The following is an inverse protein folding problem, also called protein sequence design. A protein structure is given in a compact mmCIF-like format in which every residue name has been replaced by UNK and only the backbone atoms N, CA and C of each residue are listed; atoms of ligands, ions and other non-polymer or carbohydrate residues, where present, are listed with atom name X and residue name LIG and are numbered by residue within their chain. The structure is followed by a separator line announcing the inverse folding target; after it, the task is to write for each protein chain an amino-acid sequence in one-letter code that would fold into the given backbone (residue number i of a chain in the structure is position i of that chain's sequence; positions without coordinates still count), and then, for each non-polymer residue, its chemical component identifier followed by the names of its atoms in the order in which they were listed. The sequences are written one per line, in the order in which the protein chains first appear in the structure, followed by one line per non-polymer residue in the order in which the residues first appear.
data_IF_247222727957
#
_entry.id   IF_247222727957
#
_cell.length_a   1.000
_cell.length_b   1.000
_cell.length_c   1.000
_cell.angle_alpha   90.00
_cell.angle_beta   90.00
_cell.angle_gamma   90.00
#
_symmetry.space_group_name_H-M   'P 1'
#
loop_
_entity.id
_entity.type
_entity.pdbx_description
1 polymer ?
#
# COMPACT_ATOMS: atom_id res chain seq x y z
N UNK A 1 -24.86 25.81 24.07
CA UNK A 1 -23.97 25.14 23.18
C UNK A 1 -24.40 23.81 22.82
N UNK A 2 -25.48 23.26 23.58
CA UNK A 2 -25.71 21.88 23.27
C UNK A 2 -26.46 21.48 22.11
N UNK A 3 -26.77 22.47 21.50
CA UNK A 3 -27.56 22.23 20.37
C UNK A 3 -26.56 21.92 19.17
N UNK A 4 -25.84 22.24 18.98
CA UNK A 4 -24.41 22.31 17.76
C UNK A 4 -24.18 21.13 18.20
N UNK A 5 -23.78 20.42 18.87
CA UNK A 5 -23.30 18.97 19.22
C UNK A 5 -24.57 17.90 18.98
N UNK A 6 -25.56 18.18 19.44
CA UNK A 6 -26.68 16.99 18.72
C UNK A 6 -27.12 17.16 17.21
N UNK A 7 -27.07 18.33 16.84
CA UNK A 7 -27.06 18.26 15.37
C UNK A 7 -26.18 17.85 14.55
N UNK A 8 -24.58 17.44 14.80
CA UNK A 8 -23.79 16.69 14.14
C UNK A 8 -23.82 15.63 14.64
N UNK A 9 -23.96 15.15 15.90
CA UNK A 9 -23.46 13.49 16.06
C UNK A 9 -24.92 12.78 15.60
N UNK A 10 -25.87 13.31 15.76
CA UNK A 10 -27.24 12.50 15.14
C UNK A 10 -26.73 11.77 13.80
N UNK A 11 -26.65 12.95 12.92
CA UNK A 11 -26.49 12.24 11.56
C UNK A 11 -25.56 11.70 11.22
N UNK A 12 -24.36 11.96 12.11
CA UNK A 12 -23.06 11.03 11.99
C UNK A 12 -24.14 9.75 12.07
N UNK A 13 -24.33 9.33 13.24
CA UNK A 13 -24.48 7.97 13.74
C UNK A 13 -25.82 7.52 12.65
N UNK A 14 -26.26 8.20 12.27
CA UNK A 14 -27.95 7.58 11.25
C UNK A 14 -26.74 7.32 9.97
N UNK A 15 -25.87 7.82 9.47
CA UNK A 15 -25.07 7.92 7.97
C UNK A 15 -24.04 6.40 8.27
N UNK A 16 -23.60 6.44 9.68
CA UNK A 16 -22.80 5.44 10.10
C UNK A 16 -23.49 4.25 9.85
N UNK A 17 -24.78 3.85 10.73
CA UNK A 17 -25.27 2.86 10.67
C UNK A 17 -25.92 2.36 9.58
N UNK A 18 -26.76 3.23 8.84
CA UNK A 18 -26.98 2.61 7.11
C UNK A 18 -26.06 1.99 6.76
N UNK A 19 -24.48 2.66 6.30
CA UNK A 19 -23.62 1.87 5.83
C UNK A 19 -22.99 0.27 6.53
N UNK A 20 -23.26 0.36 8.14
CA UNK A 20 -22.82 -1.16 8.83
C UNK A 20 -23.55 -1.90 9.92
N UNK A 21 -25.10 -1.09 9.51
CA UNK A 21 -26.01 -2.13 9.33
C UNK A 21 -26.08 -2.54 10.73
N UNK A 22 -25.59 -2.12 11.75
CA UNK A 22 -25.64 -2.79 13.24
C UNK A 22 -25.30 -1.58 13.82
N UNK A 23 -25.36 -0.99 15.27
CA UNK A 23 -24.83 -0.50 16.15
C UNK A 23 -23.88 -0.39 16.73
N UNK A 24 -23.66 -2.03 17.13
CA UNK A 24 -22.20 -2.50 17.88
C UNK A 24 -21.45 -2.02 16.58
N UNK A 25 -21.40 -2.25 15.37
CA UNK A 25 -20.45 -2.14 14.09
C UNK A 25 -19.97 -0.72 14.50
N UNK A 26 -20.93 0.67 14.62
CA UNK A 26 -21.22 2.02 14.52
C UNK A 26 -20.09 2.44 15.44
N UNK A 27 -20.55 1.46 17.52
CA UNK A 27 -19.51 1.80 18.10
C UNK A 27 -18.04 1.33 17.92
N UNK A 28 -17.73 -0.23 17.16
CA UNK A 28 -16.32 -0.57 16.99
C UNK A 28 -15.66 0.57 15.84
N UNK A 29 -15.99 0.96 15.23
CA UNK A 29 -15.41 2.17 14.21
C UNK A 29 -15.15 3.55 15.27
N UNK A 30 -16.46 3.88 15.72
CA UNK A 30 -15.76 5.59 16.82
C UNK A 30 -15.24 4.72 17.44
N UNK A 31 -14.81 3.42 17.95
CA UNK A 31 -13.43 3.48 19.01
C UNK A 31 -12.03 3.41 18.04
N UNK A 32 -12.09 3.18 16.93
CA UNK A 32 -10.74 3.08 16.03
C UNK A 32 -10.68 4.81 16.01
N UNK A 33 -12.01 5.18 15.24
CA UNK A 33 -11.92 7.06 15.19
C UNK A 33 -12.62 8.04 15.31
N UNK A 34 -12.44 8.59 16.47
CA UNK A 34 -14.08 9.72 16.58
C UNK A 34 -13.78 10.73 16.32
N UNK A 35 -12.82 10.93 14.52
CA UNK A 35 -12.70 11.61 13.76
C UNK A 35 -14.94 11.40 13.02
N UNK A 36 -14.85 10.44 12.95
CA UNK A 36 -16.52 10.59 12.50
C UNK A 36 -17.38 11.04 12.93
N UNK A 37 -17.60 11.79 14.22
CA UNK A 37 -18.11 12.64 15.21
C UNK A 37 -17.49 14.30 15.01
N UNK A 38 -16.64 14.46 14.83
CA UNK A 38 -15.71 15.83 14.71
C UNK A 38 -15.87 16.92 13.36
N UNK A 39 -16.20 15.45 12.03
CA UNK A 39 -16.74 16.22 10.65
C UNK A 39 -18.12 15.98 10.31
N UNK A 40 -18.43 16.73 9.53
CA UNK A 40 -19.64 16.21 8.51
C UNK A 40 -19.43 15.40 7.78
N UNK A 41 -19.58 14.39 7.85
CA UNK A 41 -20.11 12.94 7.41
C UNK A 41 -21.08 12.92 6.48
N UNK A 42 -22.04 13.40 6.40
CA UNK A 42 -23.01 13.85 5.68
C UNK A 42 -22.48 14.55 4.52
N UNK A 43 -21.91 15.43 4.63
CA UNK A 43 -21.38 16.22 3.30
C UNK A 43 -19.60 15.71 2.84
N UNK A 44 -19.00 14.68 3.74
CA UNK A 44 -18.04 14.30 2.75
C UNK A 44 -17.81 12.58 2.86
N UNK A 45 -18.31 12.05 3.98
CA UNK A 45 -18.02 10.77 3.44
C UNK A 45 -19.12 10.19 2.95
N UNK A 46 -20.43 10.06 2.99
CA UNK A 46 -21.70 10.14 2.07
C UNK A 46 -21.34 10.15 0.84
N UNK A 47 -20.70 11.04 0.04
CA UNK A 47 -20.60 11.62 -1.44
C UNK A 47 -19.55 10.63 -1.84
N UNK A 48 -18.42 10.51 -0.90
CA UNK A 48 -17.40 9.47 -1.55
C UNK A 48 -17.16 8.39 -1.22
N UNK A 49 -18.38 7.64 -0.16
CA UNK A 49 -18.99 6.78 -0.82
C UNK A 49 -19.64 6.23 -1.88
N UNK A 50 -20.37 6.56 -2.23
CA UNK A 50 -20.98 6.86 -3.50
C UNK A 50 -20.38 7.09 -4.66
N UNK A 51 -19.39 7.79 -4.87
CA UNK A 51 -18.29 7.81 -4.90
C UNK A 51 -17.68 6.57 -5.71
N UNK A 52 -17.26 5.77 -4.79
CA UNK A 52 -16.56 4.59 -4.50
C UNK A 52 -17.38 3.47 -4.82
N UNK A 53 -18.63 2.92 -4.36
CA UNK A 53 -19.77 2.33 -5.19
C UNK A 53 -20.17 2.94 -7.14
N UNK A 54 -20.39 3.53 -7.15
CA UNK A 54 -19.99 4.01 -8.65
C UNK A 54 -18.38 3.19 -9.32
N UNK A 55 -17.40 4.11 -8.74
CA UNK A 55 -16.33 2.53 -9.38
C UNK A 55 -16.25 1.34 -9.07
N UNK A 56 -17.43 0.80 -8.65
CA UNK A 56 -17.42 -0.73 -8.78
C UNK A 56 -17.28 -1.38 -7.20
N UNK A 57 -16.65 -0.05 -6.14
CA UNK A 57 -16.45 -1.21 -4.94
C UNK A 57 -17.33 -1.65 -3.96
N UNK A 58 -16.94 -2.23 -3.88
CA UNK A 58 -17.95 -3.13 -2.63
C UNK A 58 -18.40 -2.87 -1.21
N UNK A 59 -19.31 -2.33 -0.94
CA UNK A 59 -19.61 -1.78 0.66
C UNK A 59 -18.78 -2.30 1.26
N UNK A 60 -18.57 -4.04 1.72
CA UNK A 60 -17.74 -4.49 2.19
C UNK A 60 -16.32 -3.79 2.77
N UNK A 61 -15.46 -4.13 0.87
CA UNK A 61 -14.40 -3.11 1.02
C UNK A 61 -14.25 -2.08 1.61
N UNK A 62 -15.49 -0.88 1.46
CA UNK A 62 -15.55 0.41 1.85
C UNK A 62 -15.05 0.11 3.16
N UNK A 63 -16.52 -0.76 4.26
CA UNK A 63 -16.37 -0.96 5.47
C UNK A 63 -15.15 -1.56 6.14
N UNK A 64 -14.03 -2.49 5.26
CA UNK A 64 -12.93 -2.48 5.83
C UNK A 64 -11.63 -1.20 6.03
N UNK A 65 -12.58 -0.51 4.88
CA UNK A 65 -11.38 0.66 5.08
C UNK A 65 -11.66 1.65 6.33
N UNK A 66 -12.82 1.78 6.70
CA UNK A 66 -13.38 1.89 7.96
C UNK A 66 -12.66 1.66 9.03
N UNK A 67 -12.08 0.76 8.80
CA UNK A 67 -11.87 -0.05 10.19
C UNK A 67 -9.61 0.21 10.23
N UNK A 68 -9.60 0.16 9.06
CA UNK A 68 -8.32 0.34 8.61
C UNK A 68 -7.47 1.32 8.05
N UNK A 69 -8.08 2.61 7.47
CA UNK A 69 -7.79 3.46 7.04
C UNK A 69 -8.99 4.87 6.93
N UNK A 70 -10.02 4.97 7.95
CA UNK A 70 -10.32 6.16 8.61
C UNK A 70 -10.89 7.32 7.61
N UNK A 71 -9.97 7.70 7.92
CA UNK A 71 -9.23 9.22 7.81
C UNK A 71 -9.69 9.81 5.89
N UNK A 72 -9.25 8.37 5.01
CA UNK A 72 -9.46 8.92 3.47
C UNK A 72 -10.84 8.99 3.03
N UNK A 73 -11.76 8.61 4.07
CA UNK A 73 -13.14 8.34 3.48
C UNK A 73 -13.64 9.94 3.95
N UNK A 74 -12.78 10.69 4.75
CA UNK A 74 -13.25 12.12 5.04
C UNK A 74 -12.45 13.68 4.76
N UNK A 75 -12.16 12.62 3.17
CA UNK A 75 -11.23 14.38 2.71
C UNK A 75 -12.59 14.89 2.05
N UNK A 76 -12.53 16.04 1.31
CA UNK A 76 -13.58 16.72 0.25
C UNK A 76 -14.09 15.97 -0.65
N UNK A 77 -14.63 15.69 -1.23
CA UNK A 77 -15.03 15.10 -1.93
C UNK A 77 -14.68 14.99 -3.55
N UNK A 78 -14.48 16.39 -3.90
CA UNK A 78 -13.61 17.45 -4.84
C UNK A 78 -12.17 16.32 -5.09
N UNK A 79 -11.58 16.24 -3.88
CA UNK A 79 -10.35 15.97 -3.22
C UNK A 79 -10.31 14.29 -3.42
N UNK A 80 -11.51 13.96 -3.31
CA UNK A 80 -11.04 12.29 -3.30
C UNK A 80 -11.31 12.06 -4.50
N UNK A 81 -12.15 12.38 -5.54
CA UNK A 81 -12.71 12.20 -7.31
C UNK A 81 -11.49 12.45 -7.78
N UNK A 82 -10.27 13.38 -7.07
CA UNK A 82 -8.95 13.91 -7.73
C UNK A 82 -8.07 12.99 -7.57
N UNK A 83 -7.89 12.73 -6.20
CA UNK A 83 -7.42 11.86 -5.93
C UNK A 83 -7.23 10.67 -6.75
N UNK A 84 -7.99 10.11 -6.81
CA UNK A 84 -8.69 8.29 -7.25
C UNK A 84 -8.10 8.27 -8.60
N UNK A 85 -9.10 9.30 -9.34
CA UNK A 85 -8.82 9.88 -10.85
C UNK A 85 -7.11 9.51 -11.04
N UNK A 86 -6.31 10.64 -10.48
CA UNK A 86 -4.98 10.85 -10.35
C UNK A 86 -4.49 9.25 -10.45
N UNK A 87 -4.75 8.59 -9.09
CA UNK A 87 -4.07 7.25 -8.83
C UNK A 87 -5.03 5.87 -9.76
N UNK A 88 -6.07 5.94 -10.30
CA UNK A 88 -5.81 4.94 -11.48
C UNK A 88 -5.45 5.06 -12.58
N UNK A 89 -5.13 6.46 -13.21
CA UNK A 89 -4.45 7.02 -14.27
C UNK A 89 -2.68 6.31 -13.98
N UNK A 90 -1.76 6.46 -12.98
CA UNK A 90 -1.07 5.99 -12.62
C UNK A 90 -0.61 4.59 -12.67
N UNK A 91 -1.42 3.89 -12.40
CA UNK A 91 -1.61 2.58 -12.38
C UNK A 91 -2.06 2.32 -14.00
N UNK A 92 -3.01 2.75 -14.64
CA UNK A 92 -2.57 2.26 -15.80
C UNK A 92 -1.17 2.45 -16.85
N UNK A 93 -0.77 3.83 -16.32
CA UNK A 93 0.43 4.12 -17.03
C UNK A 93 1.44 3.34 -16.46
N UNK A 94 1.15 2.66 -15.90
CA UNK A 94 2.51 1.61 -15.14
C UNK A 94 2.04 0.38 -15.85
N UNK A 95 0.97 0.00 -16.52
CA UNK A 95 0.43 -1.51 -16.98
C UNK A 95 -0.29 -2.16 -16.67
N UNK A 96 -1.36 -1.67 -15.71
CA UNK A 96 -2.00 -2.00 -15.02
C UNK A 96 -3.62 -1.92 -16.07
N UNK A 97 -4.13 -3.18 -16.21
CA UNK A 97 -5.90 -3.37 -16.91
C UNK A 97 -6.66 -2.64 -15.75
N UNK A 98 -7.87 -2.39 -16.18
CA UNK A 98 -9.28 -1.94 -15.61
C UNK A 98 -9.49 -3.21 -14.16
N UNK A 99 -9.22 -4.42 -14.83
CA UNK A 99 -9.61 -5.57 -14.23
C UNK A 99 -8.45 -6.12 -12.86
N UNK A 100 -7.31 -5.43 -13.33
CA UNK A 100 -5.99 -5.63 -12.39
C UNK A 100 -6.07 -4.78 -11.21
N UNK A 101 -6.55 -3.38 -11.68
CA UNK A 101 -6.56 -2.47 -10.36
C UNK A 101 -7.77 -2.50 -9.52
N UNK A 102 -8.65 -3.15 -10.16
CA UNK A 102 -10.34 -3.63 -9.44
C UNK A 102 -9.97 -4.74 -7.90
N UNK A 103 -9.44 -5.76 -8.86
CA UNK A 103 -8.74 -7.03 -8.45
C UNK A 103 -7.54 -6.30 -7.01
N UNK A 104 -6.67 -5.80 -7.62
CA UNK A 104 -5.62 -4.94 -6.56
C UNK A 104 -6.40 -4.23 -5.20
N UNK A 105 -7.36 -3.72 -5.71
CA UNK A 105 -8.17 -2.92 -4.68
C UNK A 105 -8.47 -3.90 -3.72
N UNK A 106 -9.06 -5.29 -4.16
CA UNK A 106 -9.96 -5.87 -3.37
C UNK A 106 -8.95 -6.48 -2.31
N UNK A 107 -7.53 -7.02 -3.00
CA UNK A 107 -6.86 -7.94 -2.29
C UNK A 107 -5.76 -7.24 -1.11
N UNK A 108 -5.67 -6.05 -1.75
CA UNK A 108 -4.72 -5.06 -0.96
C UNK A 108 -4.99 -3.73 -1.56
N UNK A 109 -5.94 -2.73 -0.83
CA UNK A 109 -5.89 -1.33 -1.12
C UNK A 109 -5.24 -0.22 -0.24
N UNK A 110 -4.60 -0.78 0.62
CA UNK A 110 -3.18 -0.16 1.17
C UNK A 110 -2.35 0.04 -0.15
N UNK A 111 -2.53 -0.71 -1.32
CA UNK A 111 -1.12 -0.56 -2.63
C UNK A 111 -1.40 0.88 -2.48
N UNK A 112 -2.73 1.28 -2.62
CA UNK A 112 -3.55 2.94 -3.28
C UNK A 112 -2.74 4.04 -2.96
N UNK A 113 -2.19 3.54 -1.52
CA UNK A 113 -1.51 4.77 -0.74
C UNK A 113 -0.13 4.66 -0.94
N UNK A 114 0.34 3.68 -2.05
CA UNK A 114 1.93 4.57 -2.29
C UNK A 114 2.08 5.51 -3.49
N UNK A 115 3.54 6.12 -3.21
CA UNK A 115 3.42 7.32 -3.99
C UNK A 115 3.49 6.67 -5.51
N UNK A 116 3.64 7.58 -6.54
CA UNK A 116 3.86 7.43 -7.82
C UNK A 116 5.18 7.42 -8.20
N UNK A 117 6.01 8.32 -7.71
CA UNK A 117 7.13 7.61 -7.72
C UNK A 117 8.28 6.82 -6.99
N UNK A 118 7.44 6.32 -6.12
CA UNK A 118 7.90 4.81 -5.69
C UNK A 118 7.40 3.88 -6.75
N UNK A 119 6.71 3.91 -7.12
CA UNK A 119 6.34 2.67 -8.66
C UNK A 119 6.97 2.84 -9.47
N UNK A 120 7.07 4.08 -10.22
CA UNK A 120 8.17 4.66 -11.20
C UNK A 120 10.03 3.80 -10.50
N UNK A 121 10.34 4.21 -9.55
CA UNK A 121 11.39 3.79 -9.26
C UNK A 121 11.82 2.46 -9.10
N UNK A 122 10.86 1.55 -8.68
CA UNK A 122 10.65 0.41 -8.25
C UNK A 122 10.40 -0.25 -10.08
N UNK A 123 9.75 0.03 -10.80
CA UNK A 123 9.77 -0.28 -12.05
C UNK A 123 11.07 -0.01 -13.01
N UNK A 124 11.90 1.21 -12.69
CA UNK A 124 13.04 1.59 -13.26
C UNK A 124 14.12 0.76 -12.79
N UNK A 125 14.17 -0.05 -11.41
CA UNK A 125 15.04 -0.75 -11.22
C UNK A 125 14.62 -1.95 -11.09
N UNK A 126 13.99 -2.64 -11.53
CA UNK A 126 13.33 -3.79 -12.26
C UNK A 126 13.65 -4.51 -13.34
N UNK A 127 13.61 -3.07 -14.37
CA UNK A 127 13.98 -3.37 -15.62
C UNK A 127 15.31 -2.98 -15.72
N UNK A 128 15.98 -2.28 -15.20
CA UNK A 128 17.61 -2.18 -15.41
C UNK A 128 18.12 -3.42 -14.91
N UNK A 129 17.59 -4.35 -14.20
CA UNK A 129 17.98 -5.52 -13.72
C UNK A 129 18.34 -6.65 -14.33
N UNK A 130 17.66 -6.45 -15.56
CA UNK A 130 17.54 -7.28 -16.82
C UNK A 130 17.15 -8.86 -16.27
N UNK A 131 16.31 -9.01 -15.04
CA UNK A 131 15.53 -10.20 -14.40
C UNK A 131 14.79 -10.34 -14.33
N UNK A 132 13.55 -8.58 -13.97
CA UNK A 132 12.29 -8.84 -13.55
C UNK A 132 11.65 -8.36 -14.40
N UNK A 133 10.27 -8.91 -15.39
CA UNK A 133 9.46 -7.12 -16.07
C UNK A 133 8.69 -6.91 -15.24
N UNK A 134 8.14 -5.82 -15.16
CA UNK A 134 6.98 -5.23 -14.38
C UNK A 134 5.59 -5.92 -14.29
N UNK A 135 5.38 -6.83 -15.15
CA UNK A 135 4.31 -8.03 -14.91
C UNK A 135 4.59 -8.76 -13.38
N UNK A 136 5.50 -8.66 -13.11
CA UNK A 136 5.73 -9.50 -11.55
C UNK A 136 4.78 -8.50 -10.66
N UNK A 137 5.39 -7.28 -10.46
CA UNK A 137 4.18 -6.27 -9.97
C UNK A 137 2.95 -6.68 -9.86
N UNK A 138 2.10 -6.57 -10.81
CA UNK A 138 0.87 -6.74 -11.27
C UNK A 138 0.35 -7.84 -10.94
N UNK A 139 1.00 -9.33 -10.67
CA UNK A 139 0.83 -10.52 -10.29
C UNK A 139 1.14 -10.09 -9.01
N UNK A 140 1.78 -9.58 -8.30
CA UNK A 140 2.03 -9.41 -6.97
C UNK A 140 1.99 -8.14 -6.55
N UNK A 141 0.49 -7.34 -6.47
CA UNK A 141 0.28 -5.82 -5.97
C UNK A 141 1.27 -5.40 -4.86
N UNK A 142 1.08 -6.61 -3.58
CA UNK A 142 1.61 -6.00 -2.50
C UNK A 142 3.10 -5.60 -2.05
N UNK A 143 3.97 -6.15 -3.20
CA UNK A 143 5.35 -5.45 -3.26
C UNK A 143 5.54 -4.14 -3.52
N UNK A 144 4.90 -3.48 -4.23
CA UNK A 144 5.13 -1.91 -4.34
C UNK A 144 4.94 -1.72 -2.73
N UNK A 145 4.28 -2.32 -1.66
CA UNK A 145 4.90 -1.64 -0.50
C UNK A 145 5.98 -1.53 0.28
N UNK A 146 7.06 -2.83 0.08
CA UNK A 146 8.06 -2.92 0.23
C UNK A 146 8.87 -1.41 -0.20
N UNK A 147 9.60 -1.68 0.48
CA UNK A 147 10.81 -0.41 0.53
C UNK A 147 12.20 -0.86 -0.89
N UNK A 148 11.93 0.26 -2.00
CA UNK A 148 12.94 0.52 -2.74
C UNK A 148 14.45 0.54 -2.41
N UNK A 149 14.70 1.71 -1.64
CA UNK A 149 16.13 1.81 -1.19
C UNK A 149 16.27 0.84 0.06
N UNK A 150 15.61 0.21 0.75
CA UNK A 150 15.74 -0.47 1.92
C UNK A 150 16.00 -1.72 1.09
N UNK A 151 14.79 -2.10 0.66
CA UNK A 151 14.64 -3.79 0.36
C UNK A 151 15.25 -4.19 -1.03
N UNK A 152 14.83 -3.18 -2.08
CA UNK A 152 15.14 -3.92 -3.34
C UNK A 152 16.26 -4.05 -4.14
N UNK A 153 16.94 -2.32 -3.92
CA UNK A 153 17.95 -2.02 -4.68
C UNK A 153 19.31 -2.58 -3.73
N UNK A 154 19.58 -2.78 -2.33
CA UNK A 154 20.23 -3.57 -2.13
C UNK A 154 20.58 -5.09 -2.38
N UNK A 155 19.53 -5.87 -2.64
CA UNK A 155 19.00 -7.43 -2.81
C UNK A 155 19.36 -7.35 -4.61
N UNK A 156 19.14 -6.54 -5.34
CA UNK A 156 19.30 -6.55 -6.54
C UNK A 156 20.69 -6.06 -6.84
N UNK A 157 21.60 -5.17 -6.39
CA UNK A 157 23.00 -5.32 -5.81
C UNK A 157 23.60 -6.28 -5.55
N UNK A 158 23.01 -6.99 -4.65
CA UNK A 158 24.34 -8.40 -3.75
C UNK A 158 23.79 -9.41 -5.34
N UNK A 159 22.83 -9.43 -5.33
CA UNK A 159 22.39 -10.80 -6.65
C UNK A 159 22.73 -10.56 -8.05
N UNK A 160 23.39 -9.14 -8.69
CA UNK A 160 24.04 -8.79 -9.83
C UNK A 160 25.65 -9.09 -9.56
N UNK A 161 26.08 -8.71 -8.35
CA UNK A 161 27.78 -9.06 -7.70
C UNK A 161 27.50 -10.54 -8.02
N UNK A 162 26.89 -11.27 -7.23
CA UNK A 162 27.08 -12.69 -7.27
C UNK A 162 26.86 -13.21 -8.76
N UNK A 163 25.68 -13.00 -9.11
CA UNK A 163 25.76 -13.24 -11.13
C UNK A 163 26.93 -13.04 -11.41
N UNK A 164 27.65 -11.73 -11.50
CA UNK A 164 28.59 -11.09 -12.13
C UNK A 164 29.77 -11.94 -11.80
N UNK A 165 29.90 -12.54 -10.83
CA UNK A 165 31.31 -13.34 -10.68
C UNK A 165 30.98 -14.99 -11.25
N UNK A 166 29.78 -15.81 -11.48
CA UNK A 166 29.14 -16.54 -11.30
C UNK A 166 29.21 -17.58 -9.95
N UNK A 167 28.62 -16.86 -9.19
CA UNK A 167 28.48 -17.19 -7.21
C UNK A 167 27.12 -18.22 -7.45
N UNK A 168 26.10 -17.47 -8.37
CA UNK A 168 24.55 -18.11 -8.47
C UNK A 168 24.52 -18.20 -9.53
N UNK A 169 23.93 -19.61 -10.05
CA UNK A 169 23.28 -20.02 -11.32
C UNK A 169 21.80 -19.21 -11.46
N UNK A 170 21.18 -18.93 -10.47
CA UNK A 170 19.69 -18.00 -10.97
C UNK A 170 19.56 -17.40 -10.29
N UNK A 171 18.47 -16.20 -10.29
CA UNK A 171 17.93 -15.39 -8.99
C UNK A 171 16.75 -15.84 -8.68
N UNK A 172 16.59 -15.18 -7.32
CA UNK A 172 15.23 -15.60 -6.99
C UNK A 172 14.13 -15.06 -7.50
N UNK A 173 12.64 -15.91 -7.17
CA UNK A 173 11.84 -15.65 -8.37
C UNK A 173 11.62 -14.45 -7.72
N UNK A 174 10.43 -13.52 -7.93
CA UNK A 174 10.14 -11.98 -7.62
C UNK A 174 9.40 -12.17 -6.38
N UNK A 175 8.24 -13.47 -5.96
CA UNK A 175 7.85 -13.47 -4.35
C UNK A 175 9.21 -13.50 -3.70
N UNK A 176 10.26 -14.16 -4.13
CA UNK A 176 11.48 -14.98 -3.55
C UNK A 176 12.27 -13.66 -2.93
N UNK A 177 11.91 -12.38 -3.68
CA UNK A 177 12.60 -10.82 -3.68
C UNK A 177 12.20 -10.33 -2.59
N UNK A 178 10.83 -9.99 -2.84
CA UNK A 178 10.44 -9.33 -1.84
C UNK A 178 9.65 -9.88 -0.74
N UNK A 179 9.33 -10.72 -0.50
CA UNK A 179 8.75 -11.59 0.84
C UNK A 179 9.29 -12.18 1.75
N UNK A 180 10.84 -12.78 0.86
CA UNK A 180 12.08 -13.02 2.04
C UNK A 180 12.16 -12.78 3.05
N UNK A 181 12.51 -12.67 4.39
CA UNK A 181 12.83 -12.15 5.53
C UNK A 181 14.63 -11.77 5.15
N UNK A 182 14.25 -10.62 5.68
CA UNK A 182 16.43 -9.65 5.57
C UNK A 182 17.18 -11.04 6.15
N UNK A 183 17.26 -11.55 6.87
CA UNK A 183 17.92 -12.45 7.90
C UNK A 183 18.06 -13.90 6.86
N UNK A 184 17.08 -14.08 6.24
CA UNK A 184 17.20 -15.19 5.73
C UNK A 184 18.19 -14.62 4.16
N UNK A 185 17.67 -13.50 3.76
CA UNK A 185 18.28 -13.35 2.03
C UNK A 185 20.00 -13.18 2.15
N UNK A 186 20.23 -12.20 3.86
CA UNK A 186 21.66 -12.52 3.99
C UNK A 186 22.35 -13.46 4.68
N UNK A 187 21.51 -14.73 4.79
CA UNK A 187 21.81 -16.15 5.48
C UNK A 187 22.32 -16.82 4.05
N UNK A 188 21.65 -16.51 2.88
CA UNK A 188 21.45 -17.16 1.44
C UNK A 188 22.59 -16.38 0.65
N UNK A 189 22.49 -15.02 0.16
CA UNK A 189 23.13 -14.51 -0.72
C UNK A 189 23.82 -13.93 0.11
N UNK A 190 24.35 -13.36 1.46
CA UNK A 190 25.84 -12.60 2.01
C UNK A 190 26.50 -13.07 2.29
N UNK A 191 25.91 -14.27 3.69
CA UNK A 191 27.07 -14.84 4.19
C UNK A 191 28.00 -15.55 3.71
N UNK A 192 27.61 -16.51 2.73
CA UNK A 192 28.49 -17.22 1.97
C UNK A 192 29.62 -16.77 1.36
N UNK A 193 29.24 -15.47 1.00
CA UNK A 193 30.45 -14.47 -0.40
C UNK A 193 30.64 -13.25 0.92
N UNK A 194 31.00 -13.21 1.89
CA UNK A 194 31.05 -11.93 2.46
C UNK A 194 32.18 -10.93 1.86
N UNK A 195 33.61 -12.23 0.89
CA UNK A 195 34.87 -11.26 0.54
C UNK A 195 34.00 -10.90 -0.48
N UNK A 196 33.32 -11.32 -1.60
CA UNK A 196 32.99 -10.51 -2.30
C UNK A 196 31.36 -9.61 -2.54
N UNK A 197 30.96 -9.64 -1.46
CA UNK A 197 29.65 -8.37 -1.46
C UNK A 197 29.78 -7.49 -0.19
N UNK A 198 30.52 -7.59 1.02
CA UNK A 198 31.68 -7.10 2.07
C UNK A 198 31.52 -5.69 1.71
N UNK A 199 31.91 -4.75 0.72
CA UNK A 199 31.87 -3.67 0.75
C UNK A 199 30.25 -3.09 0.55
N UNK A 200 29.15 -3.60 0.55
CA UNK A 200 27.66 -3.25 0.23
C UNK A 200 27.19 -3.12 1.20
N UNK A 201 27.81 -4.14 2.09
CA UNK A 201 27.38 -4.40 3.56
C UNK A 201 28.08 -2.35 4.57
N UNK A 202 28.95 -1.78 4.21
CA UNK A 202 29.74 -0.67 4.89
C UNK A 202 28.28 0.29 4.63
N UNK A 203 27.84 0.62 2.92
CA UNK A 203 27.18 1.62 2.68
C UNK A 203 25.76 1.52 3.03
N UNK A 204 25.15 0.37 3.58
CA UNK A 204 24.00 0.00 3.78
C UNK A 204 23.54 0.29 5.97
N UNK A 205 24.42 1.53 6.68
CA UNK A 205 24.33 1.30 8.37
C UNK A 205 22.74 1.51 8.13
N UNK A 206 21.85 1.19 7.31
CA UNK A 206 20.68 1.27 7.92
C UNK A 206 19.84 0.11 8.54
N UNK A 207 20.59 -0.74 8.58
CA UNK A 207 20.07 -2.16 8.37
C UNK A 207 19.83 -2.45 10.33
N UNK A 208 19.96 -1.75 11.18
CA UNK A 208 19.54 -1.18 12.22
C UNK A 208 19.02 -0.15 12.89
N UNK A 209 17.72 0.28 13.13
CA UNK A 209 17.52 1.15 14.20
C UNK A 209 16.30 1.92 13.33
N UNK A 210 15.25 1.90 13.36
CA UNK A 210 14.25 1.79 15.04
C UNK A 210 13.06 0.89 14.46
N UNK A 211 12.71 -0.40 15.43
CA UNK A 211 11.16 -0.59 15.96
C UNK A 211 11.11 0.24 17.04
N UNK A 212 9.94 0.88 17.40
CA UNK A 212 9.87 1.99 18.36
C UNK A 212 8.35 2.22 18.13
N UNK A 213 7.01 2.25 18.94
CA UNK A 213 5.90 2.25 18.82
C UNK A 213 5.48 4.05 18.49
#
# INVERSE_FOLDING_TARGET
MYRSLNNRVVPSLLVLKELLGSSLEVAKVLKISGWFLKSDIGKTMAPNIEFLKNCGIAVEQISWLMYTYPRCLLCKPKSMIKFVGRKLKAFKNLGFSDEDIVETFRKAPQVFSVSEEKMKKLKEILIASGKYDFSCVISHPTSLICSVENKYKPRLQVLGVLESRNLIKEWPSFPGLYKMPDESFVKKYVRPYLREVGDLHKVGSSFCGKNGL
#
